data_IF_354998531261
#
_entry.id   IF_354998531261
#
_cell.length_a   1.000
_cell.length_b   1.000
_cell.length_c   1.000
_cell.angle_alpha   90.00
_cell.angle_beta   90.00
_cell.angle_gamma   90.00
#
_symmetry.space_group_name_H-M   'P 1'
#
loop_
_entity.id
_entity.type
_entity.pdbx_description
1 polymer ?
#
# COMPACT_ATOMS: atom_id res chain seq x y z
N UNK A 1 -9.27 -11.28 6.72
CA UNK A 1 -7.83 -10.72 6.46
C UNK A 1 -6.74 -11.15 6.36
N UNK A 2 -6.46 -10.74 7.68
CA UNK A 2 -5.37 -11.57 8.12
C UNK A 2 -4.93 -13.08 7.90
N UNK A 3 -5.49 -14.25 7.66
CA UNK A 3 -5.36 -15.70 7.50
C UNK A 3 -5.28 -15.42 6.06
N UNK A 4 -6.09 -14.75 5.15
CA UNK A 4 -5.47 -14.60 3.71
C UNK A 4 -4.24 -14.36 3.57
N UNK A 5 -3.86 -12.93 3.81
CA UNK A 5 -2.23 -12.50 4.05
C UNK A 5 -1.40 -13.54 4.32
N UNK A 6 -1.29 -14.01 5.52
CA UNK A 6 -0.36 -15.12 5.63
C UNK A 6 -0.11 -16.38 4.80
N UNK A 7 -1.67 -16.51 4.18
CA UNK A 7 -1.56 -17.49 3.38
C UNK A 7 -0.73 -17.13 1.71
N UNK A 8 -0.75 -15.52 1.71
CA UNK A 8 -0.22 -15.46 0.52
C UNK A 8 1.34 -14.50 0.66
N UNK A 9 1.42 -14.51 2.16
CA UNK A 9 3.19 -14.52 2.05
C UNK A 9 3.70 -15.86 2.06
N UNK A 10 3.34 -17.02 2.70
CA UNK A 10 3.39 -18.17 2.63
C UNK A 10 3.94 -18.63 1.03
N UNK A 11 3.00 -18.66 0.15
CA UNK A 11 2.94 -18.80 -1.51
C UNK A 11 4.33 -18.01 -1.50
N UNK A 12 4.48 -16.63 -1.68
CA UNK A 12 5.98 -15.25 -2.01
C UNK A 12 6.66 -15.96 -1.23
N UNK A 13 6.87 -17.50 -0.53
CA UNK A 13 8.44 -17.68 -0.03
C UNK A 13 8.97 -16.73 1.52
N UNK A 14 7.90 -16.02 2.01
CA UNK A 14 8.12 -14.91 2.93
C UNK A 14 8.57 -15.87 4.23
N UNK A 15 9.83 -15.88 5.15
CA UNK A 15 9.97 -16.87 5.98
C UNK A 15 8.85 -16.10 7.51
N UNK A 16 8.12 -16.95 8.21
CA UNK A 16 7.53 -16.78 9.24
C UNK A 16 8.04 -15.73 9.88
N UNK A 17 8.82 -15.49 10.40
CA UNK A 17 9.48 -15.37 11.76
C UNK A 17 10.05 -13.51 11.09
N UNK A 18 9.63 -13.28 10.37
CA UNK A 18 9.65 -12.08 9.86
C UNK A 18 8.70 -10.83 9.85
N UNK A 19 7.16 -12.17 9.54
CA UNK A 19 5.66 -11.31 9.33
C UNK A 19 5.29 -11.50 11.14
N UNK A 20 5.30 -10.14 11.73
CA UNK A 20 4.66 -10.88 13.29
C UNK A 20 3.18 -10.43 12.77
N UNK A 21 2.32 -11.08 12.76
CA UNK A 21 0.85 -11.43 12.49
C UNK A 21 0.38 -11.11 14.12
N UNK A 22 -0.53 -10.78 14.29
CA UNK A 22 -0.88 -10.61 15.65
C UNK A 22 -1.41 -11.77 16.27
N UNK A 23 -0.54 -11.90 17.05
CA UNK A 23 -0.55 -13.55 17.99
C UNK A 23 0.64 -14.18 17.97
N UNK A 24 1.88 -13.53 17.63
CA UNK A 24 3.07 -13.93 17.43
C UNK A 24 3.77 -13.20 18.69
N UNK A 25 2.76 -13.12 20.03
CA UNK A 25 3.25 -12.76 21.26
C UNK A 25 4.90 -13.65 21.77
N UNK A 26 5.05 -12.53 21.90
CA UNK A 26 6.77 -12.77 22.93
C UNK A 26 6.65 -12.79 24.42
N UNK A 27 6.60 -13.43 25.16
CA UNK A 27 7.01 -13.21 26.67
C UNK A 27 7.86 -12.12 27.21
N UNK A 28 7.20 -11.42 27.85
CA UNK A 28 7.73 -9.97 28.32
C UNK A 28 7.64 -8.64 27.28
N UNK A 29 7.25 -8.88 26.15
CA UNK A 29 6.75 -7.49 25.30
C UNK A 29 5.48 -7.17 25.52
N UNK A 30 5.09 -5.67 25.33
CA UNK A 30 3.60 -4.99 25.39
C UNK A 30 3.54 -5.75 23.60
N UNK A 31 2.95 -6.51 23.47
CA UNK A 31 2.25 -6.99 22.06
C UNK A 31 1.30 -5.84 21.15
N UNK A 32 2.37 -4.97 20.06
CA UNK A 32 2.43 -4.59 19.52
C UNK A 32 2.77 -4.86 18.05
N UNK A 33 1.51 -5.59 17.53
CA UNK A 33 1.76 -6.12 16.20
C UNK A 33 2.47 -4.75 15.33
N UNK A 34 3.33 -4.84 14.18
CA UNK A 34 3.86 -4.26 13.15
C UNK A 34 2.33 -3.66 12.38
N UNK A 35 1.67 -4.96 12.30
CA UNK A 35 0.44 -4.81 10.91
C UNK A 35 -0.30 -3.35 11.68
N UNK A 36 -1.02 -2.88 10.69
CA UNK A 36 -1.62 -1.85 10.96
C UNK A 36 -3.04 -1.46 10.14
N UNK A 37 -3.97 -1.68 10.62
CA UNK A 37 -5.65 -1.54 10.12
C UNK A 37 -5.75 0.13 10.17
N UNK A 38 -6.09 0.98 8.79
CA UNK A 38 -6.10 2.27 9.13
C UNK A 38 -7.63 2.85 8.62
N UNK A 39 -8.10 3.50 9.17
CA UNK A 39 -9.78 4.02 8.76
C UNK A 39 -9.41 5.55 8.07
N UNK A 40 -9.48 5.38 6.69
CA UNK A 40 -9.04 6.62 5.62
C UNK A 40 -10.44 7.38 5.19
N UNK A 41 -10.98 8.64 6.14
CA UNK A 41 -12.02 9.22 5.09
C UNK A 41 -11.51 10.57 3.86
N UNK A 42 -12.15 10.34 3.13
CA UNK A 42 -11.79 11.54 1.75
C UNK A 42 -13.01 12.40 1.93
N UNK A 43 -12.93 13.64 2.48
CA UNK A 43 -14.37 14.50 1.57
C UNK A 43 -14.47 14.53 0.43
N UNK A 44 -15.25 14.93 0.02
CA UNK A 44 -15.51 14.75 -1.37
C UNK A 44 -15.13 16.37 -1.74
N UNK A 45 -14.07 16.14 -2.89
CA UNK A 45 -12.93 17.47 -3.39
C UNK A 45 -14.55 18.22 -4.59
N UNK A 46 -14.88 19.02 -4.55
CA UNK A 46 -16.15 19.78 -5.52
C UNK A 46 -15.38 21.35 -5.66
N UNK A 47 -15.45 21.39 -7.27
CA UNK A 47 -15.67 23.11 -7.05
C UNK A 47 -13.61 24.02 -6.67
N UNK A 48 -13.62 25.24 -6.67
CA UNK A 48 -12.36 25.99 -7.09
C UNK A 48 -11.10 25.52 -6.01
N UNK A 49 -12.08 25.16 -5.32
CA UNK A 49 -10.65 24.47 -4.00
C UNK A 49 -9.81 22.73 -4.74
N UNK A 50 -10.66 22.70 -5.58
CA UNK A 50 -9.78 21.25 -6.54
C UNK A 50 -8.65 22.09 -7.17
N UNK A 51 -7.95 21.46 -6.10
CA UNK A 51 -6.36 21.88 -6.77
C UNK A 51 -5.84 21.29 -8.50
N UNK A 52 -5.08 21.76 -9.21
CA UNK A 52 -4.83 20.77 -10.45
C UNK A 52 -4.36 19.39 -10.12
N UNK A 53 -3.66 19.02 -9.21
CA UNK A 53 -3.57 17.86 -8.53
C UNK A 53 -4.53 16.67 -9.12
N UNK A 54 -4.73 16.01 -9.80
CA UNK A 54 -5.27 14.33 -9.91
C UNK A 54 -5.69 13.42 -8.27
N UNK A 55 -4.91 13.52 -7.69
CA UNK A 55 -5.26 12.86 -6.40
C UNK A 55 -5.50 14.14 -5.53
N UNK A 56 -6.26 12.92 -4.10
CA UNK A 56 -6.62 13.93 -3.10
C UNK A 56 -5.37 14.09 -2.01
N UNK A 57 -5.66 13.46 -0.98
CA UNK A 57 -4.71 13.83 0.38
C UNK A 57 -3.88 12.62 0.16
N UNK A 58 -4.21 11.58 -0.17
CA UNK A 58 -2.93 10.34 -0.57
C UNK A 58 -2.27 10.44 -2.23
N UNK A 59 -1.31 11.14 -2.16
CA UNK A 59 -0.20 11.33 -3.66
C UNK A 59 0.75 10.09 -3.86
N UNK A 60 0.68 9.73 -5.21
CA UNK A 60 0.93 8.54 -5.67
C UNK A 60 2.36 8.05 -4.54
N UNK A 61 2.20 6.80 -4.19
CA UNK A 61 3.03 6.05 -3.51
C UNK A 61 3.00 4.75 -3.48
N UNK A 62 4.51 4.08 -3.13
CA UNK A 62 4.59 2.53 -2.49
C UNK A 62 4.49 2.73 -1.12
N UNK A 63 3.62 1.44 -0.57
CA UNK A 63 3.36 1.23 0.71
C UNK A 63 4.70 0.72 1.35
N UNK A 64 5.42 1.31 2.32
CA UNK A 64 6.68 0.15 3.10
C UNK A 64 5.90 -1.31 3.71
N UNK A 65 5.07 -1.69 3.43
CA UNK A 65 4.32 -3.40 3.53
C UNK A 65 5.07 -4.43 2.98
N UNK A 66 4.57 -5.60 3.57
CA UNK A 66 4.61 -6.82 2.65
C UNK A 66 3.19 -7.01 1.68
N UNK A 67 2.19 -7.07 1.99
CA UNK A 67 1.37 -6.68 1.51
C UNK A 67 -0.05 -5.45 2.19
N UNK A 68 -1.04 -4.61 1.56
CA UNK A 68 -1.55 -4.35 1.81
C UNK A 68 -3.09 -4.93 1.13
N UNK A 69 -3.77 -4.79 1.78
CA UNK A 69 -5.22 -5.56 1.93
C UNK A 69 -6.11 -4.16 2.16
N UNK A 70 -7.26 -4.12 1.16
CA UNK A 70 -8.44 -3.35 1.12
C UNK A 70 -9.43 -3.68 1.00
N UNK A 71 -10.75 -3.73 1.59
CA UNK A 71 -11.95 -4.10 0.89
C UNK A 71 -12.68 -2.84 -0.27
N UNK A 72 -13.41 -3.31 -1.09
CA UNK A 72 -13.24 -2.12 -2.08
C UNK A 72 -15.23 -1.80 -1.91
N UNK A 73 -15.34 -0.48 -1.35
CA UNK A 73 -16.14 0.52 -1.10
C UNK A 73 -16.96 0.44 -2.34
N UNK A 74 -18.46 1.42 -1.82
CA UNK A 74 -19.12 2.01 -3.09
C UNK A 74 -18.58 3.36 -3.97
N UNK A 75 -17.94 3.81 -3.49
CA UNK A 75 -17.41 4.98 -3.95
C UNK A 75 -15.41 4.84 -4.24
N UNK A 76 -15.53 4.20 -5.59
CA UNK A 76 -14.21 4.24 -5.81
C UNK A 76 -12.96 5.32 -6.04
N UNK A 77 -11.66 5.17 -5.80
CA UNK A 77 -10.66 5.90 -6.15
C UNK A 77 -9.63 5.34 -6.02
N UNK A 78 -9.30 4.47 -5.22
CA UNK A 78 -7.92 3.93 -5.20
C UNK A 78 -7.04 3.69 -6.77
N UNK A 79 -5.99 4.26 -7.12
CA UNK A 79 -5.67 4.30 -8.60
C UNK A 79 -4.26 3.29 -8.67
N UNK A 80 -3.78 2.83 -9.17
CA UNK A 80 -2.40 2.20 -9.71
C UNK A 80 -1.56 2.26 -10.95
N UNK A 81 -0.46 2.89 -10.81
CA UNK A 81 0.03 2.78 -11.87
C UNK A 81 0.80 1.16 -12.20
N UNK A 82 0.19 1.26 -13.61
CA UNK A 82 0.45 0.25 -14.71
C UNK A 82 1.74 0.16 -15.49
N UNK A 83 2.92 -0.01 -15.67
CA UNK A 83 4.27 0.04 -15.76
C UNK A 83 4.24 -0.19 -17.20
N UNK A 84 3.63 -1.32 -17.41
CA UNK A 84 3.60 -1.89 -18.63
C UNK A 84 2.51 -1.39 -19.90
N UNK A 85 1.49 -0.25 -19.35
CA UNK A 85 1.13 0.53 -20.14
C UNK A 85 1.41 2.08 -19.96
N UNK A 86 1.99 2.48 -19.18
CA UNK A 86 2.07 3.68 -18.75
C UNK A 86 0.80 4.52 -17.98
N UNK A 87 0.31 4.00 -17.86
CA UNK A 87 -0.89 4.49 -17.26
C UNK A 87 -1.53 4.09 -15.97
N UNK A 88 -2.65 5.13 -15.13
CA UNK A 88 -3.07 4.73 -13.88
C UNK A 88 -4.64 3.92 -14.35
N UNK A 89 -4.68 2.62 -13.61
CA UNK A 89 -5.88 1.93 -13.74
C UNK A 89 -6.44 2.16 -12.48
N UNK A 90 -7.82 1.71 -12.41
CA UNK A 90 -8.68 1.90 -10.80
C UNK A 90 -9.17 0.78 -10.83
N UNK A 91 -9.02 0.03 -10.26
CA UNK A 91 -9.61 -1.56 -10.08
C UNK A 91 -10.41 -1.60 -9.32
N UNK A 92 -10.97 -0.59 -8.65
CA UNK A 92 -12.41 -0.85 -7.38
C UNK A 92 -13.36 -0.81 -8.86
N UNK A 93 -13.58 -0.06 -9.85
CA UNK A 93 -14.74 0.05 -10.52
C UNK A 93 -15.71 -1.11 -10.84
N UNK A 94 -16.70 -1.27 -10.20
CA UNK A 94 -17.69 -2.94 -10.84
C UNK A 94 -17.42 -4.00 -10.02
N UNK A 95 -16.14 -4.02 -8.80
CA UNK A 95 -16.04 -4.91 -8.00
C UNK A 95 -16.65 -4.62 -6.16
N UNK A 96 -17.24 -3.72 -6.05
CA UNK A 96 -17.45 -3.80 -4.91
C UNK A 96 -17.84 -5.06 -4.01
N UNK A 97 -17.76 -4.76 -2.49
CA UNK A 97 -17.87 -5.99 -1.79
C UNK A 97 -16.54 -6.88 -1.95
N UNK A 98 -15.72 -6.67 -2.85
CA UNK A 98 -14.30 -7.74 -2.88
C UNK A 98 -13.61 -6.98 -2.09
N UNK A 99 -12.05 -8.04 -1.96
CA UNK A 99 -10.92 -7.46 -1.12
C UNK A 99 -9.68 -7.66 -2.38
N UNK A 100 -9.09 -5.71 -2.12
CA UNK A 100 -7.83 -5.73 -3.43
C UNK A 100 -7.02 -5.85 -2.29
N UNK A 101 -5.62 -6.81 -2.83
CA UNK A 101 -4.56 -6.88 -2.23
C UNK A 101 -3.57 -6.02 -3.39
N UNK A 102 -2.63 -5.94 -2.47
CA UNK A 102 -1.26 -5.57 -3.49
C UNK A 102 -0.41 -5.45 -3.07
N UNK A 103 1.23 -5.65 -3.64
CA UNK A 103 2.59 -5.47 -3.05
C UNK A 103 2.82 -4.21 -2.34
N UNK A 104 3.66 -4.40 -1.65
CA UNK A 104 4.50 -3.29 -0.70
C UNK A 104 5.89 -3.13 -1.32
N UNK A 105 6.88 -2.14 -0.77
CA UNK A 105 8.86 -2.64 -0.80
C UNK A 105 8.73 -3.40 -0.35
N UNK A 106 8.45 -3.60 1.04
CA UNK A 106 9.22 -5.14 1.45
C UNK A 106 8.89 -6.20 1.13
N UNK A 107 8.07 -6.36 0.47
CA UNK A 107 7.75 -7.49 -0.81
C UNK A 107 8.94 -7.60 -1.88
N UNK A 108 9.09 -6.53 -2.55
CA UNK A 108 9.97 -6.29 -3.23
C UNK A 108 11.67 -6.13 -3.16
N UNK A 109 11.93 -5.79 -1.87
CA UNK A 109 13.24 -5.88 -1.39
C UNK A 109 13.42 -7.10 -0.92
N UNK A 110 12.76 -8.36 -0.56
CA UNK A 110 12.81 -9.34 -0.01
C UNK A 110 12.87 -10.01 -1.50
N UNK A 111 12.21 -9.95 -2.59
CA UNK A 111 12.57 -10.91 -3.52
C UNK A 111 11.93 -9.64 -5.09
N UNK A 112 12.55 -9.20 -6.10
CA UNK A 112 12.49 -8.59 -6.67
C UNK A 112 12.10 -8.70 -7.68
N UNK A 113 11.30 -10.02 -8.26
CA UNK A 113 10.03 -10.70 -8.76
C UNK A 113 9.15 -10.10 -8.74
N UNK A 114 8.45 -9.39 -7.65
CA UNK A 114 7.41 -8.45 -6.76
C UNK A 114 7.87 -7.43 -6.96
N UNK A 115 6.76 -6.50 -7.68
CA UNK A 115 7.17 -4.68 -7.91
C UNK A 115 6.00 -4.75 -7.05
N UNK A 116 6.56 -3.32 -5.50
CA UNK A 116 6.04 -3.00 -5.44
C UNK A 116 4.43 -1.96 -6.10
N UNK A 117 3.42 -2.23 -5.69
CA UNK A 117 2.42 -1.34 -6.41
C UNK A 117 2.36 -0.05 -6.14
N UNK A 118 3.08 1.11 -7.19
CA UNK A 118 2.39 2.50 -6.48
C UNK A 118 1.48 2.92 -7.06
N UNK A 119 0.61 3.57 -6.21
CA UNK A 119 -0.98 4.00 -5.87
C UNK A 119 -0.96 5.40 -5.60
N UNK A 120 -1.94 5.75 -5.70
CA UNK A 120 -2.64 7.26 -5.61
C UNK A 120 -4.09 7.05 -4.78
N UNK A 121 -5.21 8.06 -4.28
CA UNK A 121 -6.49 7.91 -4.05
C UNK A 121 -6.63 9.24 -5.18
N UNK A 122 -7.66 8.75 -5.88
CA UNK A 122 -7.95 10.11 -6.83
C UNK A 122 -9.06 11.04 -6.14
N UNK A 123 -9.13 12.20 -6.28
CA UNK A 123 -10.63 12.94 -5.79
C UNK A 123 -11.84 12.55 -6.34
N UNK A 124 -12.80 12.80 -5.39
CA UNK A 124 -13.99 12.09 -6.10
C UNK A 124 -15.11 13.35 -5.58
N UNK A 125 -16.45 13.35 -5.96
CA UNK A 125 -17.12 14.46 -5.77
C UNK A 125 -17.83 13.86 -4.83
N UNK A 126 -17.75 12.89 -3.62
CA UNK A 126 -18.57 12.23 -2.85
C UNK A 126 -17.71 11.24 -1.96
N UNK A 127 -18.12 11.76 -0.34
CA UNK A 127 -16.81 10.94 0.79
C UNK A 127 -16.68 9.68 0.38
N UNK A 128 -15.53 9.54 0.45
CA UNK A 128 -14.70 8.14 0.32
C UNK A 128 -14.52 7.48 1.49
N UNK A 129 -15.11 6.54 2.48
CA UNK A 129 -14.40 5.42 3.38
C UNK A 129 -12.92 4.85 2.77
N UNK A 130 -12.33 4.07 3.12
CA UNK A 130 -11.16 2.76 2.76
C UNK A 130 -10.81 2.64 4.53
N UNK A 131 -10.44 1.12 4.65
CA UNK A 131 -9.98 0.34 5.26
C UNK A 131 -9.06 -0.57 5.53
N UNK A 132 -7.24 0.20 4.87
CA UNK A 132 -6.36 -0.77 4.20
C UNK A 132 -5.65 -1.15 5.44
N UNK A 133 -5.40 -2.63 5.51
CA UNK A 133 -4.80 -3.30 6.58
C UNK A 133 -3.33 -3.52 5.74
N UNK A 134 -2.13 -2.89 6.33
CA UNK A 134 -1.11 -2.75 5.81
C UNK A 134 -0.16 -4.07 6.73
N UNK A 135 0.10 -5.25 6.26
CA UNK A 135 1.28 -5.82 7.25
C UNK A 135 2.73 -5.36 6.96
N UNK A 136 3.11 -5.66 7.90
CA UNK A 136 4.48 -4.90 8.10
C UNK A 136 4.90 -6.31 8.84
N UNK A 137 6.66 -6.40 8.53
CA UNK A 137 7.62 -7.16 9.41
C UNK A 137 7.81 -6.58 11.02
N UNK A 138 7.89 -7.13 11.65
CA UNK A 138 8.54 -7.39 13.61
C UNK A 138 9.81 -5.70 13.02
N UNK A 139 10.04 -4.66 13.81
CA UNK A 139 10.77 -3.52 13.54
C UNK A 139 12.09 -4.17 14.14
N UNK A 140 11.98 -5.38 15.19
CA UNK A 140 13.14 -5.50 15.25
C UNK A 140 13.71 -7.01 14.74
N UNK A 141 13.54 -7.64 14.26
CA UNK A 141 14.03 -8.42 13.62
C UNK A 141 15.01 -8.35 12.69
N UNK A 142 16.28 -8.98 12.97
CA UNK A 142 17.33 -8.56 11.95
C UNK A 142 17.23 -8.50 10.40
N UNK A 143 16.45 -9.02 9.84
CA UNK A 143 16.32 -9.14 8.60
C UNK A 143 15.20 -7.55 8.07
N UNK A 144 13.93 -7.51 9.01
CA UNK A 144 13.64 -6.29 8.82
C UNK A 144 14.34 -5.11 8.81
N UNK A 145 15.20 -4.72 9.87
CA UNK A 145 16.84 -3.75 9.98
C UNK A 145 17.03 -3.77 8.83
N UNK A 146 17.62 -4.73 8.05
CA UNK A 146 18.21 -4.61 7.14
C UNK A 146 16.93 -4.19 5.84
N UNK A 147 16.01 -4.64 5.77
CA UNK A 147 15.17 -4.03 4.88
C UNK A 147 14.93 -2.60 5.13
N UNK A 148 14.62 -2.31 6.52
CA UNK A 148 14.36 -0.52 6.37
C UNK A 148 15.77 -0.05 6.38
N UNK A 149 17.14 -0.26 6.42
CA UNK A 149 18.04 0.44 5.81
C UNK A 149 18.02 0.49 4.24
N UNK A 150 17.71 -0.70 3.68
CA UNK A 150 17.82 -0.45 2.35
C UNK A 150 16.78 -0.01 1.74
N UNK A 151 15.59 0.08 2.23
CA UNK A 151 14.28 1.09 2.09
C UNK A 151 14.64 3.01 1.90
N UNK A 152 15.81 3.18 3.75
CA UNK A 152 15.89 4.54 3.73
C UNK A 152 17.12 5.02 2.88
N UNK A 153 18.22 4.16 2.55
CA UNK A 153 19.25 4.25 1.97
C UNK A 153 18.65 4.47 -0.08
N UNK A 154 17.53 4.04 -0.04
CA UNK A 154 17.39 3.82 -1.52
C UNK A 154 16.01 4.61 -1.50
N UNK A 155 16.01 6.65 -1.41
CA UNK A 155 15.48 7.32 -1.37
C UNK A 155 14.52 7.48 -3.39
N UNK A 156 14.71 6.18 -3.89
CA UNK A 156 14.45 5.94 -5.00
C UNK A 156 12.75 5.07 -5.27
N UNK A 157 12.21 5.16 -4.27
CA UNK A 157 10.95 4.81 -4.28
C UNK A 157 10.08 6.03 -4.14
N UNK A 158 10.68 6.86 -3.34
CA UNK A 158 9.61 8.27 -3.09
C UNK A 158 9.93 9.26 -4.43
N UNK A 159 11.23 9.15 -5.09
CA UNK A 159 11.71 9.79 -6.33
C UNK A 159 11.08 8.97 -7.95
N UNK A 160 11.17 7.54 -7.44
CA UNK A 160 10.26 7.11 -8.97
C UNK A 160 8.56 7.27 -8.66
N UNK A 161 7.86 6.97 -7.41
CA UNK A 161 6.71 8.08 -6.98
C UNK A 161 6.43 9.14 -7.91
N UNK A 162 7.28 10.32 -7.82
CA UNK A 162 7.46 11.53 -8.11
C UNK A 162 7.50 11.83 -9.25
N UNK A 163 8.44 10.78 -10.11
CA UNK A 163 8.96 10.89 -11.61
C UNK A 163 7.62 10.18 -11.96
N UNK A 164 6.72 9.15 -11.58
CA UNK A 164 5.67 9.11 -12.44
C UNK A 164 4.46 10.29 -12.12
N UNK A 165 4.28 10.70 -11.27
CA UNK A 165 3.10 11.68 -11.09
C UNK A 165 3.88 12.67 -12.00
N UNK A 166 4.80 13.43 -12.26
CA UNK A 166 5.19 14.52 -13.03
C UNK A 166 5.25 14.14 -15.01
N UNK A 167 5.15 12.94 -15.18
CA UNK A 167 5.10 12.49 -16.37
C UNK A 167 3.85 12.57 -17.07
N UNK A 168 2.47 12.52 -16.02
CA UNK A 168 1.10 12.34 -16.29
C UNK A 168 1.12 13.69 -16.42
N UNK A 169 1.20 14.94 -15.92
CA UNK A 169 0.98 16.19 -15.92
C UNK A 169 1.48 16.87 -17.15
N UNK A 170 2.01 15.79 -17.91
CA UNK A 170 2.22 16.84 -19.44
C UNK A 170 1.82 16.13 -20.59
N UNK A 171 0.68 14.77 -20.27
CA UNK A 171 0.00 14.70 -21.42
C UNK A 171 -1.46 14.48 -21.18
#
# INVERSE_FOLDING_TARGET
>A
MERLATRLLDAARVPRGIVDGPGAARPGRRDVSSASLRFCRYAPETGDDAGEAPWSTCRPHADAAWLALAPIGDVPGLAFYDAARGAWVEPERGREGSLLVWTGLMLEAHDPAYKAAVHMVRRADRERVSAPLLLRGAPDSPDMRAVWKALQADDAAGARASLLADRELVS
#
